data_IF_987478981550
#
_entry.id   IF_987478981550
#
_cell.length_a   1.000
_cell.length_b   1.000
_cell.length_c   1.000
_cell.angle_alpha   90.00
_cell.angle_beta   90.00
_cell.angle_gamma   90.00
#
_symmetry.space_group_name_H-M   'P 1'
#
loop_
_entity.id
_entity.type
_entity.pdbx_description
1 polymer ?
#
# COMPACT_ATOMS: atom_id res chain seq x y z
N UNK A 1 17.09 9.73 14.59
CA UNK A 1 16.14 9.94 13.91
C UNK A 1 15.22 11.44 14.62
N UNK A 2 14.95 12.49 14.12
CA UNK A 2 14.31 13.41 14.77
C UNK A 2 12.84 12.46 14.79
N UNK A 3 12.03 12.84 15.82
CA UNK A 3 10.64 12.64 15.93
C UNK A 3 10.02 13.43 15.01
N UNK A 4 9.43 13.42 14.26
CA UNK A 4 8.49 14.37 13.24
C UNK A 4 6.78 14.22 13.53
N UNK A 5 6.77 14.66 14.42
CA UNK A 5 5.14 14.53 14.92
C UNK A 5 4.63 15.73 13.75
N UNK A 6 3.94 15.81 12.75
CA UNK A 6 3.47 16.79 11.44
C UNK A 6 2.07 17.76 12.73
N UNK A 7 2.14 18.85 12.59
CA UNK A 7 1.09 20.15 12.88
C UNK A 7 -0.45 19.78 12.71
N UNK A 8 -1.08 19.69 13.55
CA UNK A 8 -2.58 19.89 13.16
C UNK A 8 -3.23 20.06 11.71
N UNK A 9 -2.84 21.46 11.76
CA UNK A 9 -2.88 22.42 10.84
C UNK A 9 -1.91 22.01 9.05
N UNK A 10 -0.83 20.92 9.27
CA UNK A 10 -0.11 20.60 8.23
C UNK A 10 -0.99 19.51 7.33
N UNK A 11 -1.71 18.42 8.56
CA UNK A 11 -2.26 17.54 8.31
C UNK A 11 -3.92 17.69 7.81
N UNK A 12 -4.36 19.06 8.39
CA UNK A 12 -5.43 19.41 7.45
C UNK A 12 -5.75 19.90 5.80
N UNK A 13 -4.37 20.23 5.81
CA UNK A 13 -4.44 20.74 4.29
C UNK A 13 -4.78 19.63 3.02
N UNK A 14 -4.44 18.43 3.95
CA UNK A 14 -3.85 16.85 3.02
C UNK A 14 -4.79 16.14 3.23
N UNK A 15 -5.47 16.37 4.18
CA UNK A 15 -7.03 15.47 4.70
C UNK A 15 -7.58 14.78 3.43
N UNK A 16 -8.03 16.06 2.58
CA UNK A 16 -8.76 16.38 1.38
C UNK A 16 -8.35 15.25 -0.05
N UNK A 17 -7.42 15.61 0.20
CA UNK A 17 -6.23 14.64 -1.49
C UNK A 17 -5.67 13.64 -0.75
N UNK A 18 -6.30 12.67 0.35
CA UNK A 18 -6.82 11.36 0.67
C UNK A 18 -8.00 11.12 0.86
N UNK A 19 -8.62 10.62 -0.80
CA UNK A 19 -10.20 10.29 -0.20
C UNK A 19 -9.90 8.29 -0.72
N UNK A 20 -10.06 7.89 0.28
CA UNK A 20 -10.66 6.46 0.40
C UNK A 20 -11.49 5.59 -0.33
N UNK A 21 -12.49 6.48 -0.79
CA UNK A 21 -14.10 6.67 -1.00
C UNK A 21 -14.31 6.31 -2.11
N UNK A 22 -13.93 7.10 -3.70
CA UNK A 22 -14.57 6.45 -4.55
C UNK A 22 -14.15 5.25 -5.59
N UNK A 23 -13.19 4.59 -5.31
CA UNK A 23 -13.35 3.14 -6.01
C UNK A 23 -14.22 2.35 -5.97
N UNK A 24 -15.38 2.36 -5.17
CA UNK A 24 -16.30 1.37 -5.12
C UNK A 24 -16.96 1.45 -6.21
N UNK A 25 -17.56 0.54 -6.86
CA UNK A 25 -18.47 0.56 -8.25
C UNK A 25 -18.99 1.78 -8.31
N UNK A 26 -19.38 2.83 -9.26
CA UNK A 26 -20.01 3.59 -9.21
C UNK A 26 -21.62 3.60 -9.40
N UNK A 27 -22.20 3.81 -7.79
CA UNK A 27 -23.99 3.80 -8.23
C UNK A 27 -24.53 4.86 -9.42
N UNK A 28 -24.67 4.41 -10.33
CA UNK A 28 -26.02 5.01 -11.66
C UNK A 28 -26.80 4.40 -10.45
N UNK A 29 -27.90 5.47 -10.10
CA UNK A 29 -29.14 5.11 -10.27
C UNK A 29 -29.88 4.09 -8.98
N UNK A 30 -30.18 4.67 -8.47
CA UNK A 30 -31.60 4.05 -6.87
C UNK A 30 -32.21 3.07 -7.56
N UNK A 31 -32.02 1.61 -7.27
CA UNK A 31 -32.98 1.03 -7.04
C UNK A 31 -32.54 -0.02 -5.39
N UNK A 32 -33.68 0.39 -5.12
CA UNK A 32 -34.75 -0.51 -3.54
C UNK A 32 -34.10 -1.68 -4.12
N UNK A 33 -32.75 -2.74 -3.21
CA UNK A 33 -33.23 -3.93 -3.52
C UNK A 33 -31.62 -4.66 -2.84
N UNK A 34 -31.46 -5.07 -1.36
CA UNK A 34 -30.20 -5.28 -1.12
C UNK A 34 -28.77 -5.14 -1.32
N UNK A 35 -28.80 -3.95 -0.50
CA UNK A 35 -26.85 -3.52 -0.34
C UNK A 35 -26.49 -3.13 0.51
N UNK A 36 -26.53 -3.60 1.91
CA UNK A 36 -25.90 -2.79 2.99
C UNK A 36 -25.44 -3.53 4.21
N UNK A 37 -24.27 -4.67 3.84
CA UNK A 37 -23.92 -5.40 4.75
C UNK A 37 -22.06 -5.43 4.58
N UNK A 38 -21.74 -5.85 3.15
CA UNK A 38 -20.88 -6.09 2.50
C UNK A 38 -19.52 -4.83 2.48
N UNK A 39 -20.00 -4.05 1.81
CA UNK A 39 -19.37 -2.57 1.59
C UNK A 39 -19.24 -2.25 2.77
N UNK A 40 -20.18 -2.13 3.65
CA UNK A 40 -19.90 -1.91 5.35
C UNK A 40 -18.75 -1.87 5.66
N UNK A 41 -18.63 -3.15 5.87
CA UNK A 41 -17.48 -3.98 6.57
C UNK A 41 -16.41 -3.72 5.58
N UNK A 42 -16.22 -4.00 4.36
CA UNK A 42 -15.28 -3.34 3.37
C UNK A 42 -14.70 -1.77 3.70
N UNK A 43 -15.42 -0.80 3.71
CA UNK A 43 -15.00 0.47 4.01
C UNK A 43 -14.40 0.93 5.20
N UNK A 44 -15.31 -0.34 6.83
CA UNK A 44 -14.77 -0.09 7.96
C UNK A 44 -13.30 -0.69 7.99
N UNK A 45 -12.89 -1.67 7.11
CA UNK A 45 -12.02 -2.56 6.92
C UNK A 45 -10.81 -1.65 6.46
N UNK A 46 -11.27 -0.60 5.15
CA UNK A 46 -10.00 0.29 4.56
C UNK A 46 -9.56 1.64 5.73
N UNK A 47 -10.82 1.68 6.53
CA UNK A 47 -10.47 3.16 7.32
C UNK A 47 -9.60 2.27 8.46
N UNK A 48 -10.23 1.21 8.91
CA UNK A 48 -9.26 0.51 10.29
C UNK A 48 -7.99 0.15 9.44
N UNK A 49 -7.85 -0.16 8.67
CA UNK A 49 -6.57 -1.08 7.98
C UNK A 49 -5.18 0.80 8.12
N UNK A 50 -5.68 1.89 7.76
CA UNK A 50 -4.83 3.27 8.19
C UNK A 50 -4.70 3.09 9.29
N UNK A 51 -3.78 2.59 10.03
CA UNK A 51 -3.55 3.10 11.31
C UNK A 51 -2.75 4.44 11.40
N UNK A 52 -2.62 5.50 12.41
CA UNK A 52 -2.06 6.64 12.83
C UNK A 52 -0.63 7.26 11.95
N UNK A 53 0.10 5.95 11.80
CA UNK A 53 1.54 5.59 11.47
C UNK A 53 1.61 5.67 10.09
N UNK A 54 0.69 4.51 9.73
CA UNK A 54 0.52 4.58 8.04
C UNK A 54 0.14 5.79 7.67
N UNK A 55 -0.94 6.25 8.26
CA UNK A 55 -1.31 8.20 7.39
C UNK A 55 0.16 8.95 7.80
N UNK A 56 0.80 8.87 8.66
CA UNK A 56 2.01 9.82 8.89
C UNK A 56 2.83 9.39 7.66
N UNK A 57 3.29 8.24 7.05
CA UNK A 57 3.99 7.51 5.92
C UNK A 57 3.22 8.56 5.05
N UNK A 58 2.14 8.11 4.75
CA UNK A 58 1.17 8.73 3.68
C UNK A 58 1.66 10.17 3.41
N UNK A 59 1.03 10.81 4.21
CA UNK A 59 1.25 12.67 4.39
C UNK A 59 3.15 12.95 3.92
N UNK A 60 3.65 12.32 4.29
CA UNK A 60 5.46 12.36 4.04
C UNK A 60 5.55 11.95 2.60
N UNK A 61 4.78 11.13 1.75
CA UNK A 61 5.14 11.11 0.69
C UNK A 61 4.06 11.85 -0.39
N UNK A 62 3.22 12.36 0.36
CA UNK A 62 2.15 13.54 -0.02
C UNK A 62 3.18 14.99 -0.19
N UNK A 63 4.05 15.29 1.03
CA UNK A 63 4.76 16.40 1.13
C UNK A 63 6.02 16.12 -0.07
N UNK A 64 6.80 14.90 0.20
CA UNK A 64 7.93 15.00 -0.82
C UNK A 64 7.50 14.96 -2.32
N UNK A 65 5.88 15.03 -2.82
CA UNK A 65 5.32 15.22 -4.46
C UNK A 65 6.01 13.73 -4.69
N UNK A 66 5.93 12.58 -4.35
CA UNK A 66 6.22 11.26 -4.50
C UNK A 66 4.57 10.71 -5.25
N UNK A 67 3.19 11.24 -4.72
CA UNK A 67 2.05 11.14 -4.81
C UNK A 67 1.53 12.68 -4.47
N UNK A 68 0.48 12.71 -5.38
CA UNK A 68 -0.56 14.08 -4.71
C UNK A 68 -1.57 13.98 -4.51
N UNK A 69 -2.21 12.72 -4.82
CA UNK A 69 -3.54 12.35 -4.51
C UNK A 69 -3.20 10.78 -4.27
N UNK A 70 -4.16 10.22 -3.09
CA UNK A 70 -4.59 9.14 -3.05
C UNK A 70 -6.23 8.73 -2.92
N UNK A 71 -6.10 8.01 -4.09
CA UNK A 71 -7.93 7.61 -4.20
C UNK A 71 -8.18 6.63 -3.26
N UNK A 72 -9.37 5.65 -3.59
CA UNK A 72 -9.45 4.13 -3.16
C UNK A 72 -8.82 3.32 -3.27
N UNK A 73 -9.24 2.23 -2.53
CA UNK A 73 -8.37 0.80 -2.17
C UNK A 73 -8.75 -0.22 -3.31
N UNK A 74 -7.57 -0.27 -4.31
CA UNK A 74 -8.30 -0.90 -5.60
C UNK A 74 -7.76 -2.05 -5.22
N UNK A 75 -7.29 -2.62 -3.99
CA UNK A 75 -7.55 -4.43 -3.88
C UNK A 75 -7.17 -4.57 -2.10
N UNK A 76 -8.15 -5.31 -1.50
CA UNK A 76 -7.64 -5.77 -0.42
C UNK A 76 -7.29 -7.14 -0.44
N UNK A 77 -5.84 -7.61 0.10
CA UNK A 77 -5.37 -8.73 0.54
C UNK A 77 -5.74 -9.16 2.21
N UNK A 78 -4.95 -10.22 1.93
CA UNK A 78 -4.67 -11.39 3.63
C UNK A 78 -3.91 -10.50 4.20
N UNK A 79 -2.52 -10.00 3.38
CA UNK A 79 -1.34 -9.39 3.96
C UNK A 79 -1.17 -7.81 3.36
N UNK A 80 -1.78 -7.46 2.39
CA UNK A 80 -1.85 -5.69 2.16
C UNK A 80 -3.14 -5.32 1.23
N UNK A 81 -2.88 -4.09 1.89
CA UNK A 81 -3.89 -3.15 0.86
C UNK A 81 -3.36 -2.25 -0.59
N UNK A 82 -3.41 -2.27 -1.50
CA UNK A 82 -3.44 -1.83 -2.84
C UNK A 82 -4.29 -0.39 -2.72
N UNK A 83 -3.72 0.43 -2.68
CA UNK A 83 -4.18 2.08 -3.16
C UNK A 83 -4.06 2.58 -4.02
N UNK A 84 -4.87 3.12 -4.85
CA UNK A 84 -4.45 4.20 -6.42
C UNK A 84 -3.98 5.53 -5.79
N UNK A 85 -3.22 6.00 -6.52
CA UNK A 85 -2.47 7.38 -6.37
C UNK A 85 -2.60 8.16 -7.76
N UNK A 86 -2.31 9.26 -7.60
CA UNK A 86 -1.77 10.09 -8.86
C UNK A 86 -0.59 10.87 -8.03
N UNK A 87 -0.01 11.26 -9.14
CA UNK A 87 1.07 12.35 -8.82
C UNK A 87 0.51 13.80 -9.63
N UNK A 88 1.14 15.19 -9.46
CA UNK A 88 1.08 16.21 -10.35
C UNK A 88 1.28 16.26 -11.49
N UNK A 89 2.32 15.35 -11.77
CA UNK A 89 2.19 15.03 -13.49
C UNK A 89 0.79 14.09 -14.13
N UNK A 90 0.15 13.48 -13.66
CA UNK A 90 -0.83 12.85 -13.93
C UNK A 90 -0.38 11.37 -14.26
N UNK A 91 1.27 11.06 -13.69
CA UNK A 91 1.27 9.66 -13.50
C UNK A 91 0.40 8.87 -12.48
N UNK A 92 0.26 7.68 -12.55
CA UNK A 92 -0.68 6.84 -11.83
C UNK A 92 0.42 6.07 -11.04
N UNK A 93 0.40 5.88 -10.00
CA UNK A 93 0.80 4.67 -8.63
C UNK A 93 -0.02 4.41 -7.74
N UNK A 94 0.80 2.86 -7.37
CA UNK A 94 0.41 2.13 -6.54
C UNK A 94 1.27 2.57 -5.33
N UNK A 95 0.15 2.47 -4.06
CA UNK A 95 0.57 2.48 -2.79
C UNK A 95 0.13 0.94 -2.19
N UNK A 96 0.96 0.10 -1.88
CA UNK A 96 0.83 -1.07 -1.17
C UNK A 96 1.12 -1.03 -0.09
N UNK A 97 -0.23 -0.92 1.14
CA UNK A 97 0.17 -1.14 2.44
C UNK A 97 0.12 -2.54 3.33
N UNK A 98 1.27 -3.12 3.38
CA UNK A 98 1.25 -3.95 4.61
C UNK A 98 1.03 -3.73 5.44
N UNK A 99 -0.03 -4.96 5.92
CA UNK A 99 -1.21 -5.02 7.34
C UNK A 99 0.19 -5.63 8.29
N UNK A 100 0.33 -4.47 9.61
CA UNK A 100 1.70 -4.55 10.44
C UNK A 100 0.59 -5.69 11.34
N UNK A 101 -0.55 -6.02 11.32
CA UNK A 101 -1.13 -7.17 12.67
C UNK A 101 -1.66 -7.90 12.27
N UNK A 102 -1.09 -8.75 11.11
CA UNK A 102 -1.16 -9.87 10.24
C UNK A 102 -1.64 -10.98 11.25
N UNK A 103 -2.74 -11.47 11.78
CA UNK A 103 -3.68 -12.28 12.77
C UNK A 103 -3.16 -13.68 12.41
N UNK A 104 -2.03 -14.67 13.16
CA UNK A 104 -2.29 -15.66 13.55
C UNK A 104 -2.03 -16.40 12.21
N UNK A 105 -0.84 -16.64 11.87
CA UNK A 105 -0.38 -17.59 10.76
C UNK A 105 1.03 -18.59 11.58
N UNK A 106 -0.04 -19.61 11.91
CA UNK A 106 0.91 -20.91 12.23
C UNK A 106 2.25 -21.04 11.58
N UNK A 107 2.29 -20.63 10.31
CA UNK A 107 3.52 -20.88 9.42
C UNK A 107 4.55 -19.79 9.09
N UNK A 108 4.29 -18.18 9.87
CA UNK A 108 5.29 -17.44 9.83
C UNK A 108 6.95 -17.92 9.91
N UNK A 109 7.36 -18.70 10.29
CA UNK A 109 8.85 -19.63 10.32
C UNK A 109 9.30 -20.57 9.00
N UNK A 110 7.77 -20.48 8.31
CA UNK A 110 8.61 -21.25 6.96
C UNK A 110 8.51 -20.53 5.79
N UNK A 111 8.44 -19.49 5.64
CA UNK A 111 8.41 -17.99 5.17
C UNK A 111 9.72 -17.17 5.17
N UNK A 112 10.43 -17.37 6.06
CA UNK A 112 11.51 -16.67 6.61
C UNK A 112 12.81 -17.80 7.28
N UNK A 113 12.42 -19.10 7.66
CA UNK A 113 13.89 -19.84 8.01
C UNK A 113 14.79 -20.07 6.77
N UNK A 114 13.73 -20.11 5.14
CA UNK A 114 15.03 -20.51 4.20
C UNK A 114 16.03 -19.45 3.94
N UNK A 115 15.13 -18.11 4.01
CA UNK A 115 15.98 -17.16 4.09
C UNK A 115 17.66 -16.43 4.96
N UNK A 116 18.71 -17.03 4.05
CA UNK A 116 20.18 -16.31 5.02
C UNK A 116 20.31 -15.39 5.39
N UNK A 117 19.30 -14.13 5.04
CA UNK A 117 19.94 -12.84 5.36
C UNK A 117 18.87 -12.87 6.78
N UNK A 118 17.81 -13.77 7.18
CA UNK A 118 17.56 -13.92 8.57
C UNK A 118 17.47 -14.63 9.56
N UNK A 119 18.63 -14.82 9.44
CA UNK A 119 19.47 -15.52 10.09
C UNK A 119 20.37 -15.29 11.44
N UNK A 120 20.40 -14.05 11.88
CA UNK A 120 20.91 -13.63 12.13
C UNK A 120 20.16 -11.86 12.88
N UNK A 121 19.40 -11.45 12.82
CA UNK A 121 18.58 -10.58 13.00
C UNK A 121 16.85 -10.81 13.63
N UNK A 122 16.12 -11.53 13.12
CA UNK A 122 14.65 -12.05 12.98
C UNK A 122 13.89 -11.73 14.41
N UNK A 123 13.58 -10.40 14.57
CA UNK A 123 12.50 -10.25 15.51
C UNK A 123 11.12 -11.38 15.92
N UNK A 124 11.15 -12.51 16.25
CA UNK A 124 10.30 -12.83 16.05
C UNK A 124 8.99 -12.40 16.75
N UNK A 125 9.32 -11.79 18.02
CA UNK A 125 8.32 -11.20 18.71
C UNK A 125 7.91 -9.73 18.68
N UNK A 126 8.12 -9.32 17.28
CA UNK A 126 7.69 -7.43 16.78
C UNK A 126 7.33 -7.87 15.15
N UNK A 127 5.98 -7.80 15.32
CA UNK A 127 5.41 -8.48 14.09
C UNK A 127 5.35 -6.74 12.73
N UNK A 128 5.86 -5.51 13.62
CA UNK A 128 6.04 -4.42 12.70
C UNK A 128 7.27 -4.77 11.78
N UNK A 129 8.26 -4.89 13.08
CA UNK A 129 10.20 -5.06 12.32
C UNK A 129 9.65 -5.98 11.16
N UNK A 130 9.00 -7.02 11.49
CA UNK A 130 8.99 -8.18 10.27
C UNK A 130 8.35 -7.65 9.49
N UNK A 131 6.63 -6.93 9.09
CA UNK A 131 6.19 -6.72 8.14
C UNK A 131 7.15 -5.68 7.08
N UNK A 132 8.39 -4.97 8.06
CA UNK A 132 9.00 -3.95 7.51
C UNK A 132 10.09 -4.79 6.75
N UNK A 133 10.21 -5.80 7.17
CA UNK A 133 11.30 -6.77 6.24
C UNK A 133 10.86 -7.32 5.31
N UNK A 134 9.78 -8.16 5.27
CA UNK A 134 9.01 -8.05 3.97
C UNK A 134 8.98 -7.38 3.34
N UNK A 135 8.51 -5.95 3.11
CA UNK A 135 8.53 -4.47 2.13
C UNK A 135 9.58 -4.19 1.76
N UNK A 136 10.84 -4.46 2.68
CA UNK A 136 12.25 -4.74 2.10
C UNK A 136 12.64 -5.49 1.00
N UNK A 137 12.31 -6.72 1.46
CA UNK A 137 12.51 -7.44 0.31
C UNK A 137 11.17 -7.93 -0.63
N UNK A 138 9.84 -6.91 -0.69
CA UNK A 138 9.85 -7.00 -1.55
C UNK A 138 10.05 -5.99 -2.97
N UNK A 139 10.07 -4.80 -2.31
CA UNK A 139 10.82 -3.77 -3.21
C UNK A 139 12.08 -4.24 -3.59
N UNK A 140 13.07 -4.38 -3.29
CA UNK A 140 14.11 -5.54 -3.76
C UNK A 140 14.17 -6.23 -4.77
N UNK A 141 13.25 -7.39 -4.25
CA UNK A 141 12.18 -8.32 -5.90
C UNK A 141 12.03 -7.38 -6.82
N UNK A 142 11.32 -6.54 -6.76
CA UNK A 142 10.08 -5.80 -8.19
C UNK A 142 11.65 -4.86 -8.75
N UNK A 143 13.02 -4.68 -7.96
CA UNK A 143 14.09 -3.84 -8.75
C UNK A 143 14.89 -4.36 -8.86
N UNK A 144 15.19 -5.72 -8.66
CA UNK A 144 15.82 -6.89 -9.81
C UNK A 144 15.10 -7.74 -10.62
N UNK A 145 13.87 -7.87 -10.84
CA UNK A 145 13.37 -8.04 -11.55
C UNK A 145 13.10 -6.40 -12.83
N UNK A 146 12.88 -5.55 -12.31
CA UNK A 146 12.62 -4.04 -13.32
C UNK A 146 14.47 -4.12 -14.01
N UNK A 147 15.02 -4.26 -13.18
CA UNK A 147 16.30 -4.25 -14.21
C UNK A 147 16.96 -5.02 -14.65
N UNK A 148 16.18 -6.45 -14.93
CA UNK A 148 16.60 -7.43 -15.90
C UNK A 148 15.43 -7.57 -16.89
N UNK A 149 15.08 -6.26 -16.75
CA UNK A 149 13.96 -6.10 -18.41
C UNK A 149 12.76 -6.80 -17.87
N UNK A 150 12.29 -7.51 -17.15
CA UNK A 150 11.01 -8.54 -16.65
C UNK A 150 10.13 -7.70 -16.50
N UNK A 151 9.25 -7.38 -17.38
CA UNK A 151 7.81 -7.14 -16.90
C UNK A 151 7.40 -7.22 -15.63
N UNK A 152 7.33 -6.03 -14.99
CA UNK A 152 6.79 -5.60 -13.31
C UNK A 152 6.65 -4.17 -12.94
N UNK A 153 5.97 -4.18 -11.89
CA UNK A 153 5.61 -2.61 -11.55
C UNK A 153 7.17 -2.08 -11.15
N UNK A 154 7.61 -1.17 -11.87
CA UNK A 154 9.27 -0.55 -11.33
C UNK A 154 8.61 0.45 -10.20
N UNK A 155 9.44 -0.13 -8.74
CA UNK A 155 9.24 0.43 -7.65
C UNK A 155 10.10 1.59 -7.49
N UNK A 156 8.97 2.53 -6.90
CA UNK A 156 9.04 3.80 -6.65
C UNK A 156 9.83 4.58 -5.24
N UNK A 157 9.28 4.09 -4.23
CA UNK A 157 9.59 4.64 -2.69
C UNK A 157 9.21 3.49 -2.09
N UNK A 158 10.21 3.39 -1.09
CA UNK A 158 9.52 2.25 0.35
C UNK A 158 9.53 2.70 1.72
N UNK A 159 8.57 3.49 2.56
CA UNK A 159 8.89 3.51 3.56
C UNK A 159 8.26 2.71 4.73
N UNK A 160 8.95 1.90 5.59
CA UNK A 160 8.65 1.00 6.14
C UNK A 160 8.39 -0.35 5.79
N UNK A 161 6.22 0.01 6.12
CA UNK A 161 5.53 -0.95 5.65
C UNK A 161 4.69 -0.61 4.45
N UNK A 162 4.91 0.23 3.68
CA UNK A 162 4.04 1.58 2.95
C UNK A 162 5.18 1.80 1.33
N UNK A 163 4.76 0.65 0.27
CA UNK A 163 5.76 0.57 -0.92
C UNK A 163 4.94 1.76 -1.98
N UNK A 164 5.78 2.17 -2.62
CA UNK A 164 5.10 3.17 -3.67
C UNK A 164 5.70 2.57 -4.99
N UNK A 165 4.87 2.43 -6.17
CA UNK A 165 5.18 1.75 -7.27
C UNK A 165 4.42 2.21 -8.36
N UNK A 166 5.02 1.84 -9.69
CA UNK A 166 4.13 2.41 -11.04
C UNK A 166 3.07 1.74 -11.02
N UNK A 167 1.72 2.13 -10.96
CA UNK A 167 0.56 1.40 -11.22
C UNK A 167 0.22 0.79 -12.58
N UNK A 168 0.11 -0.65 -12.88
CA UNK A 168 -0.18 -1.36 -13.98
C UNK A 168 -1.41 -1.24 -14.05
N UNK A 169 -1.95 -0.70 -15.46
CA UNK A 169 -3.80 -1.31 -16.05
C UNK A 169 -3.18 -2.16 -17.24
N UNK A 170 -4.34 -3.23 -17.10
CA UNK A 170 -4.41 -4.28 -17.74
C UNK A 170 -3.89 -4.20 -18.66
N UNK A 171 -4.41 -2.87 -19.73
CA UNK A 171 -3.72 -2.44 -21.19
C UNK A 171 -2.41 -2.15 -21.16
N UNK A 172 -1.11 -2.42 -20.24
CA UNK A 172 0.15 -2.40 -20.30
C UNK A 172 0.29 -3.45 -20.23
N UNK A 173 -0.06 -4.72 -19.59
CA UNK A 173 -0.19 -5.82 -20.13
C UNK A 173 0.09 -6.41 -21.59
N UNK A 174 -0.93 -5.95 -22.24
CA UNK A 174 -1.27 -6.17 -23.61
C UNK A 174 -0.24 -5.51 -24.64
N UNK A 175 -0.09 -4.36 -24.13
CA UNK A 175 0.98 -3.70 -25.40
C UNK A 175 2.71 -3.88 -25.02
N UNK A 176 2.74 -5.19 -24.21
CA UNK A 176 3.54 -6.18 -24.77
C UNK A 176 3.44 -6.60 -26.50
N UNK A 177 3.76 -6.07 -27.12
CA UNK A 177 3.66 -6.50 -28.51
C UNK A 177 4.83 -7.93 -29.00
N UNK A 178 4.48 -8.63 -29.34
CA UNK A 178 4.68 -9.89 -29.80
C UNK A 178 5.38 -10.73 -29.75
#
# INVERSE_FOLDING_TARGET
>A
MKHFQPTSKTLSKYVDKIDVSPYSPRTGHVDDGKYRSKDKHDRATVEQVLDPRTRLILFKFLQQGLVDEINGCISTGKEANVYYAKTNNNEHRAIKVFKTSILVFKDRDRYVTGEYRFRHGYSRHNPRKMVRLWAEKEYRNLSRLYANGIPCPKPIALKNHVLVMEFIVLLKIFNINC
#
